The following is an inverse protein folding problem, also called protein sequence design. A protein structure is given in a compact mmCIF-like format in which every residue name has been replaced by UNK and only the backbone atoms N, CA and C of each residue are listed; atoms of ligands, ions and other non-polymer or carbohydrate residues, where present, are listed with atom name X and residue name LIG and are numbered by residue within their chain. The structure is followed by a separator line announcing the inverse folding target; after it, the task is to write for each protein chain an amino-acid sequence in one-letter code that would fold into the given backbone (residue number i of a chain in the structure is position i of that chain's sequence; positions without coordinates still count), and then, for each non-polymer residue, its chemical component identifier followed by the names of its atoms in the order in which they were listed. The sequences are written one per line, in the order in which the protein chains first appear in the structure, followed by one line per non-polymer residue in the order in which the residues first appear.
data_IF_654160569416
#
_entry.id   IF_654160569416
#
_cell.length_a   1.000
_cell.length_b   1.000
_cell.length_c   1.000
_cell.angle_alpha   90.00
_cell.angle_beta   90.00
_cell.angle_gamma   90.00
#
_symmetry.space_group_name_H-M   'P 1'
#
loop_
_entity.id
_entity.type
_entity.pdbx_description
1 polymer ?
#
# COMPACT_ATOMS: atom_id res chain seq x y z
N UNK A 1 -17.41 9.38 -2.79
CA UNK A 1 -16.45 9.32 -4.10
C UNK A 1 -16.82 8.71 -5.23
N UNK A 2 -16.33 9.48 -6.45
CA UNK A 2 -16.65 8.93 -7.79
C UNK A 2 -15.92 7.55 -8.51
N UNK A 3 -16.84 6.99 -9.30
CA UNK A 3 -16.10 6.08 -10.13
C UNK A 3 -14.61 6.27 -10.53
N UNK A 4 -14.52 7.44 -11.26
CA UNK A 4 -13.20 7.81 -11.81
C UNK A 4 -11.91 7.96 -10.74
N UNK A 5 -12.09 8.45 -9.46
CA UNK A 5 -11.23 8.59 -8.32
C UNK A 5 -11.10 6.88 -7.57
N UNK A 6 -11.80 6.36 -7.63
CA UNK A 6 -12.26 4.97 -7.33
C UNK A 6 -11.18 4.41 -8.22
N UNK A 7 -11.14 4.06 -9.42
CA UNK A 7 -10.09 3.22 -10.23
C UNK A 7 -8.70 3.49 -10.24
N UNK A 8 -8.80 5.19 -10.05
CA UNK A 8 -7.16 5.58 -10.01
C UNK A 8 -6.79 5.30 -8.36
N UNK A 9 -7.29 4.95 -7.41
CA UNK A 9 -6.89 4.56 -6.10
C UNK A 9 -6.86 2.91 -6.13
N UNK A 10 -7.28 2.46 -6.65
CA UNK A 10 -7.33 0.86 -6.79
C UNK A 10 -6.15 0.22 -7.37
N UNK A 11 -5.84 1.54 -9.20
CA UNK A 11 -4.61 1.32 -9.80
C UNK A 11 -3.49 1.18 -8.78
N UNK A 12 -3.98 2.43 -7.38
CA UNK A 12 -2.64 2.40 -6.57
C UNK A 12 -2.34 1.32 -5.91
N UNK A 13 -3.28 0.93 -5.10
CA UNK A 13 -3.08 -0.29 -4.38
C UNK A 13 -2.52 -1.84 -5.28
N UNK A 14 -3.31 -2.08 -6.56
CA UNK A 14 -2.83 -3.10 -7.35
C UNK A 14 -0.92 -2.73 -7.40
N UNK A 15 -0.58 -1.47 -7.85
CA UNK A 15 0.78 -1.58 -7.68
C UNK A 15 1.73 -1.53 -6.73
N UNK A 16 1.01 -1.19 -5.48
CA UNK A 16 1.01 -1.28 -4.01
C UNK A 16 1.62 -3.02 -3.68
N UNK A 17 0.49 -3.55 -3.81
CA UNK A 17 -0.05 -4.64 -3.28
C UNK A 17 -0.06 -4.99 -2.28
N UNK A 18 -0.90 -6.42 -1.66
CA UNK A 18 -1.62 -6.14 0.13
C UNK A 18 -0.40 -5.64 1.00
N UNK A 19 0.53 -6.31 0.99
CA UNK A 19 1.22 -5.59 1.95
C UNK A 19 2.06 -4.21 2.07
N UNK A 20 1.62 -4.09 0.85
CA UNK A 20 2.40 -2.13 1.21
C UNK A 20 0.80 -1.57 1.61
N UNK A 21 -0.14 -2.12 1.12
CA UNK A 21 -1.53 -1.36 1.62
C UNK A 21 -1.16 -1.52 2.97
N UNK A 22 -1.39 -2.38 3.83
CA UNK A 22 -1.70 -2.68 5.16
C UNK A 22 -0.80 -2.09 5.66
N UNK A 23 0.10 -1.85 5.55
CA UNK A 23 1.30 -1.05 5.69
C UNK A 23 1.07 0.63 5.82
N UNK A 24 0.95 0.56 4.46
CA UNK A 24 0.31 2.16 4.45
C UNK A 24 -0.84 2.64 5.35
N UNK A 25 -1.52 1.82 5.78
CA UNK A 25 -3.02 2.29 6.70
C UNK A 25 -2.21 2.57 8.09
N UNK A 26 -1.19 2.40 8.36
CA UNK A 26 -1.03 2.14 9.64
C UNK A 26 -0.70 3.88 9.59
N UNK A 27 -0.28 4.35 8.95
CA UNK A 27 0.13 5.99 8.90
C UNK A 27 -1.30 6.37 9.49
N UNK A 28 -0.83 7.66 10.07
CA UNK A 28 -1.43 9.13 10.88
C UNK A 28 -1.51 10.07 10.49
N UNK A 29 -0.30 10.61 9.30
CA UNK A 29 -0.13 11.81 9.39
C UNK A 29 -0.61 11.98 7.88
N UNK A 30 0.10 13.53 7.75
CA UNK A 30 -0.52 13.33 6.48
C UNK A 30 0.91 14.53 5.81
N UNK A 31 1.89 14.39 5.84
CA UNK A 31 2.81 14.90 5.33
C UNK A 31 4.15 13.75 4.47
N UNK A 32 4.59 14.04 3.52
CA UNK A 32 5.62 12.89 3.35
C UNK A 32 6.29 12.45 4.04
N UNK A 33 6.55 12.74 4.83
CA UNK A 33 7.35 11.53 6.13
C UNK A 33 6.33 10.59 7.31
N UNK A 34 5.40 10.56 6.97
CA UNK A 34 4.52 9.84 7.75
C UNK A 34 3.43 9.77 7.25
N UNK A 35 2.75 10.31 6.00
CA UNK A 35 1.37 9.83 5.05
C UNK A 35 1.74 8.24 5.09
N UNK A 36 0.26 7.36 3.99
CA UNK A 36 0.10 6.27 3.63
C UNK A 36 1.66 6.14 2.79
N UNK A 37 1.72 7.09 1.72
CA UNK A 37 2.60 6.75 0.55
C UNK A 37 3.91 6.14 1.51
N UNK A 38 4.47 6.95 2.02
CA UNK A 38 5.59 7.24 3.28
C UNK A 38 5.96 5.56 3.69
N UNK A 39 4.86 5.14 4.56
CA UNK A 39 4.85 3.78 5.39
C UNK A 39 4.64 2.86 4.29
N UNK A 40 3.63 3.19 3.29
CA UNK A 40 3.77 2.17 1.90
C UNK A 40 4.55 1.67 0.99
N UNK A 41 5.38 2.34 1.04
CA UNK A 41 6.85 1.88 0.47
C UNK A 41 8.13 1.94 1.34
N UNK A 42 8.40 2.81 2.12
CA UNK A 42 9.78 2.61 2.92
C UNK A 42 9.63 1.87 4.37
N UNK A 43 8.53 1.18 4.49
CA UNK A 43 8.26 0.89 5.76
C UNK A 43 8.53 1.77 7.34
N UNK A 44 8.97 2.98 6.91
CA UNK A 44 9.33 3.72 8.52
C UNK A 44 9.25 5.06 7.62
N UNK A 45 8.42 5.85 9.11
CA UNK A 45 8.70 7.41 8.78
C UNK A 45 10.31 8.11 8.39
N UNK A 46 10.47 9.03 7.47
CA UNK A 46 11.39 9.83 7.54
C UNK A 46 12.35 9.15 5.76
N UNK A 47 12.20 7.81 6.00
CA UNK A 47 13.30 7.28 5.06
C UNK A 47 12.58 7.54 3.78
N UNK A 48 11.49 7.51 3.44
CA UNK A 48 11.18 8.20 1.77
C UNK A 48 10.81 9.71 2.11
N UNK A 49 11.04 10.42 2.97
CA UNK A 49 10.83 11.83 2.62
C UNK A 49 12.85 12.51 2.71
N UNK A 50 13.30 11.89 3.27
CA UNK A 50 15.27 12.13 2.71
C UNK A 50 15.36 11.85 1.31
N UNK A 51 14.76 10.65 0.63
CA UNK A 51 14.74 10.53 -0.72
C UNK A 51 14.53 12.03 -1.34
N UNK A 52 12.82 12.04 -1.10
CA UNK A 52 12.66 12.99 -1.78
C UNK A 52 12.89 14.58 -1.94
N UNK A 53 13.17 15.00 -0.36
CA UNK A 53 14.10 15.88 -0.46
C UNK A 53 15.23 16.34 -1.60
N UNK A 54 15.64 15.25 -2.04
CA UNK A 54 16.62 14.88 -3.63
C UNK A 54 15.88 15.54 -4.72
N UNK A 55 14.50 15.55 -4.77
CA UNK A 55 13.49 15.72 -6.17
C UNK A 55 12.43 16.45 -5.59
N UNK A 56 13.16 17.62 -6.71
CA UNK A 56 11.72 18.92 -6.83
C UNK A 56 10.51 18.56 -7.47
N UNK A 57 10.55 17.30 -7.95
CA UNK A 57 9.64 16.61 -8.46
C UNK A 57 8.98 15.26 -7.88
N UNK A 58 8.30 15.51 -6.22
CA UNK A 58 8.14 14.56 -5.41
C UNK A 58 7.23 13.61 -6.21
N UNK A 59 5.80 13.61 -6.60
CA UNK A 59 4.74 13.06 -6.82
C UNK A 59 5.34 12.35 -8.40
N UNK A 60 6.52 12.93 -9.20
CA UNK A 60 6.92 11.96 -10.62
C UNK A 60 7.71 11.36 -9.32
N UNK A 61 8.92 11.42 -9.12
CA UNK A 61 9.26 10.63 -8.56
C UNK A 61 8.41 9.07 -7.78
N UNK A 62 7.71 9.79 -7.10
CA UNK A 62 6.80 8.10 -6.58
C UNK A 62 6.50 7.30 -7.11
N UNK A 63 5.53 8.05 -8.47
CA UNK A 63 4.92 7.07 -9.72
C UNK A 63 5.84 6.55 -10.28
N UNK A 64 6.93 7.10 -10.72
CA UNK A 64 8.29 6.04 -11.45
C UNK A 64 8.79 4.67 -10.18
N UNK A 65 8.48 5.43 -8.53
CA UNK A 65 8.72 4.44 -7.61
C UNK A 65 7.63 2.81 -7.55
N UNK A 66 6.76 3.37 -7.67
CA UNK A 66 5.79 2.46 -7.69
C UNK A 66 5.08 1.92 -8.58
N UNK A 67 5.76 2.42 -9.83
CA UNK A 67 5.15 2.38 -11.54
C UNK A 67 3.76 2.62 -12.02
N UNK A 68 3.72 3.47 -11.39
CA UNK A 68 2.26 4.61 -11.81
C UNK A 68 2.13 5.60 -12.46
N UNK A 69 1.51 6.24 -12.61
CA UNK A 69 0.99 7.91 -13.64
C UNK A 69 0.78 8.89 -12.81
N UNK A 70 1.65 9.56 -12.18
CA UNK A 70 1.48 11.05 -11.79
C UNK A 70 -0.14 10.99 -11.23
N UNK A 71 -1.17 10.92 -12.34
CA UNK A 71 -2.42 11.47 -11.62
C UNK A 71 -2.63 10.17 -10.63
N UNK A 72 -2.34 9.10 -10.55
CA UNK A 72 -2.86 8.04 -9.38
C UNK A 72 -2.33 8.34 -8.24
N UNK A 73 -0.94 9.08 -7.87
CA UNK A 73 -0.24 9.32 -7.20
C UNK A 73 -0.84 10.94 -6.32
N UNK A 74 -1.29 11.84 -7.52
CA UNK A 74 -1.97 12.93 -7.20
C UNK A 74 -3.96 12.42 -6.18
N UNK A 75 -3.90 11.24 -7.01
CA UNK A 75 -4.98 11.57 -6.46
C UNK A 75 -5.29 10.62 -4.91
N UNK A 76 -4.25 9.61 -4.66
CA UNK A 76 -3.49 9.22 -3.55
C UNK A 76 -3.40 10.23 -2.41
N UNK A 77 -2.85 11.36 -2.92
CA UNK A 77 -2.52 12.21 -1.93
C UNK A 77 -3.77 12.81 -1.81
N UNK A 78 -4.52 13.58 -2.81
CA UNK A 78 -5.76 14.17 -2.68
C UNK A 78 -6.44 13.27 -1.58
N UNK A 79 -6.79 12.06 -1.95
CA UNK A 79 -8.20 11.38 -0.78
C UNK A 79 -7.70 11.10 0.37
N UNK A 80 -5.71 11.05 0.41
CA UNK A 80 -5.70 11.14 1.83
C UNK A 80 -5.83 12.10 2.70
N UNK A 81 -5.48 13.57 2.34
CA UNK A 81 -5.80 14.40 2.75
C UNK A 81 -7.10 15.22 2.57
N UNK A 82 -8.01 14.61 2.09
CA UNK A 82 -9.57 15.64 1.97
C UNK A 82 -10.38 14.67 2.30
N UNK A 83 -10.46 12.80 2.35
CA UNK A 83 -11.35 11.91 1.90
C UNK A 83 -11.03 10.89 2.35
N UNK A 84 -10.06 10.87 4.01
CA UNK A 84 -9.44 9.80 4.59
C UNK A 84 -10.16 8.80 4.93
N UNK A 85 -11.19 9.07 5.23
CA UNK A 85 -11.84 8.03 5.57
C UNK A 85 -12.64 6.72 4.73
N UNK A 86 -13.18 8.03 3.38
CA UNK A 86 -13.44 7.04 2.22
C UNK A 86 -11.78 6.22 1.53
N UNK A 87 -11.07 6.63 1.94
CA UNK A 87 -9.65 6.53 1.24
C UNK A 87 -9.99 4.65 2.09
N UNK A 88 -9.67 4.66 3.64
CA UNK A 88 -9.29 3.75 4.38
C UNK A 88 -10.55 2.23 4.09
N UNK A 89 -11.49 3.17 4.13
CA UNK A 89 -12.88 2.00 3.67
C UNK A 89 -12.48 1.82 2.41
N UNK A 90 -12.15 1.99 1.58
CA UNK A 90 -11.91 1.75 0.14
C UNK A 90 -10.63 0.63 0.10
N UNK A 91 -9.69 1.48 1.27
CA UNK A 91 -8.38 0.59 0.88
C UNK A 91 -8.66 -1.21 1.67
N UNK A 92 -9.27 -0.80 3.19
CA UNK A 92 -9.73 -2.16 3.23
C UNK A 92 -10.93 -3.33 2.61
N UNK A 93 -11.40 -2.82 1.72
CA UNK A 93 -12.39 -3.13 0.95
C UNK A 93 -11.40 -3.90 -0.17
N UNK A 94 -10.61 -3.55 -0.39
CA UNK A 94 -9.82 -4.15 -1.35
C UNK A 94 -8.73 -5.36 -0.82
N UNK A 95 -8.31 -4.68 0.28
CA UNK A 95 -7.76 -6.19 0.75
C UNK A 95 -8.20 -7.04 1.23
N UNK A 96 -9.78 -6.91 1.67
CA UNK A 96 -10.52 -8.18 1.83
C UNK A 96 -10.59 -9.08 0.24
N UNK A 97 -10.99 -8.32 -0.83
CA UNK A 97 -10.87 -9.23 -1.61
C UNK A 97 -9.88 -9.97 -2.52
N UNK A 98 -8.62 -9.06 -2.04
CA UNK A 98 -7.22 -10.00 -2.05
C UNK A 98 -6.88 -10.89 -1.35
N UNK A 99 -7.46 -10.89 -0.16
CA UNK A 99 -7.29 -12.04 0.92
C UNK A 99 -7.85 -12.91 0.24
N UNK A 100 -9.29 -13.12 -0.21
CA UNK A 100 -10.21 -13.91 -0.44
C UNK A 100 -9.60 -14.64 -1.97
N UNK A 101 -8.93 -13.66 -3.04
CA UNK A 101 -8.48 -14.14 -4.15
C UNK A 101 -7.36 -14.83 -3.48
N UNK A 102 -6.58 -15.17 -2.90
CA UNK A 102 -5.48 -15.95 -2.45
C UNK A 102 -5.81 -16.72 -1.36
N UNK A 103 -5.22 -17.93 -2.22
CA UNK A 103 -6.15 -18.97 -1.11
C UNK A 103 -4.33 -18.87 -0.22
N UNK A 104 -5.04 -18.54 1.46
CA UNK A 104 -3.53 -18.90 2.26
C UNK A 104 -3.09 -20.39 1.95
N UNK A 105 -1.93 -20.41 1.87
CA UNK A 105 -0.77 -21.74 1.49
C UNK A 105 -1.65 -22.50 2.71
N UNK A 106 -1.51 -23.55 2.57
CA UNK A 106 -2.23 -24.27 3.56
C UNK A 106 -0.81 -24.01 4.23
N UNK A 107 -0.68 -23.73 6.20
CA UNK A 107 0.52 -23.40 6.86
C UNK A 107 0.89 -25.03 6.74
N UNK A 108 2.40 -25.20 6.31
CA UNK A 108 2.95 -26.70 6.42
C UNK A 108 2.96 -27.42 7.32
N UNK A 109 1.58 -28.39 7.61
CA UNK A 109 1.62 -28.95 8.65
C UNK A 109 2.79 -30.03 8.74
N UNK A 110 3.93 -29.81 9.33
CA UNK A 110 5.15 -30.33 9.88
C UNK A 110 4.50 -31.80 10.60
N UNK A 111 4.05 -32.71 9.42
CA UNK A 111 3.46 -34.12 9.73
C UNK A 111 4.81 -34.87 10.14
N UNK A 112 4.96 -34.93 10.96
CA UNK A 112 5.49 -36.38 11.96
C UNK A 112 6.54 -37.58 10.51
N UNK A 113 7.33 -37.32 10.81
CA UNK A 113 8.40 -38.66 10.08
C UNK A 113 8.45 -39.86 11.45
N UNK A 114 7.36 -40.76 11.09
CA UNK A 114 7.39 -41.93 11.96
C UNK A 114 8.62 -42.97 11.48
N UNK A 115 9.10 -43.49 12.74
CA UNK A 115 9.78 -44.56 12.41
C UNK A 115 11.38 -44.84 11.93
N UNK A 116 11.91 -45.27 12.53
CA UNK A 116 12.42 -46.61 12.75
C UNK A 116 14.22 -46.45 13.64
N UNK A 117 13.92 -47.77 14.44
CA UNK A 117 15.04 -48.76 15.25
C UNK A 117 15.97 -47.81 16.24
N UNK A 118 15.59 -48.57 17.60
CA UNK A 118 16.38 -50.03 18.21
C UNK A 118 15.37 -50.47 18.84
#
# INVERSE_FOLDING_TARGET
MSPEHKALLTTAFDALGPERVRRGLTATGHSWSDCFLALAIAGASDALARELQKHWRKHYFVGALIGVRVQVVNEVVRAWDHDEEDFRALASEWLELNRVARPAAPATGVATPVAAAM
#
